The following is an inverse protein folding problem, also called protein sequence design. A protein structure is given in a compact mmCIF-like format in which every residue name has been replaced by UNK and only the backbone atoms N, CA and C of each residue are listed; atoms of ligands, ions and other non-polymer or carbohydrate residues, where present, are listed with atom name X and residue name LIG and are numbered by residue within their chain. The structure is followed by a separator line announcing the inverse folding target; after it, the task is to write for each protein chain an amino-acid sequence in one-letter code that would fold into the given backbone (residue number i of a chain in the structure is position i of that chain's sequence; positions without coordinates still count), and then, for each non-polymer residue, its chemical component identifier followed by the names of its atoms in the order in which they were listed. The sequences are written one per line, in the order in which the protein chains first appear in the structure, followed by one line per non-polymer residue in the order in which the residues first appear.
data_IF_044158479353
#
_entry.id   IF_044158479353
#
_cell.length_a   1.000
_cell.length_b   1.000
_cell.length_c   1.000
_cell.angle_alpha   90.00
_cell.angle_beta   90.00
_cell.angle_gamma   90.00
#
_symmetry.space_group_name_H-M   'P 1'
#
loop_
_entity.id
_entity.type
_entity.pdbx_description
1 polymer ?
#
# COMPACT_ATOMS: atom_id res chain seq x y z
N UNK A 1 4.01 2.41 -3.03
CA UNK A 1 2.87 1.64 -3.67
C UNK A 1 2.78 1.84 -5.25
N UNK A 2 3.60 2.01 -6.17
CA UNK A 2 3.17 1.52 -7.65
C UNK A 2 4.77 0.27 -7.64
N UNK A 3 5.49 0.27 -6.74
CA UNK A 3 6.76 -0.62 -6.60
C UNK A 3 7.67 0.26 -6.84
N UNK A 4 8.92 -0.05 -6.72
CA UNK A 4 10.47 -0.01 -6.57
C UNK A 4 11.21 -1.34 -6.52
N UNK A 5 12.92 -1.10 -6.28
CA UNK A 5 13.39 -1.95 -6.37
C UNK A 5 13.49 -2.32 -5.46
N UNK A 6 13.14 -2.22 -3.84
CA UNK A 6 12.90 -2.76 -2.84
C UNK A 6 11.17 -3.60 -2.08
N UNK A 7 10.55 -2.37 -3.21
CA UNK A 7 8.69 -3.18 -2.72
C UNK A 7 7.97 -3.42 -4.08
N UNK A 8 7.28 -4.41 -4.33
CA UNK A 8 6.50 -5.21 -5.20
C UNK A 8 5.87 -3.71 -6.02
N UNK A 9 5.39 -4.14 -6.73
CA UNK A 9 4.38 -3.53 -7.95
C UNK A 9 3.34 -4.89 -7.80
N UNK A 10 1.62 -3.44 -8.39
CA UNK A 10 0.61 -4.15 -8.68
C UNK A 10 0.55 -4.75 -10.04
N UNK A 11 0.48 -5.59 -10.37
CA UNK A 11 0.27 -6.01 -11.85
C UNK A 11 -0.67 -5.42 -12.46
N UNK A 12 -0.01 -5.17 -13.65
CA UNK A 12 -0.82 -4.20 -14.93
C UNK A 12 -0.94 -2.98 -14.10
N UNK A 13 -1.15 -2.21 -13.08
CA UNK A 13 -0.48 -0.72 -12.23
C UNK A 13 0.36 -0.36 -12.64
N UNK A 14 0.65 0.64 -13.60
CA UNK A 14 1.89 1.48 -13.50
C UNK A 14 1.52 2.77 -13.00
N UNK A 15 2.65 3.91 -13.27
CA UNK A 15 2.49 5.06 -12.13
C UNK A 15 1.12 5.97 -12.99
N UNK A 16 0.93 6.34 -14.45
CA UNK A 16 0.03 6.51 -15.16
C UNK A 16 -1.41 6.49 -14.30
N UNK A 17 -2.00 4.54 -14.23
CA UNK A 17 -2.76 4.89 -13.78
C UNK A 17 -3.14 4.95 -12.07
N UNK A 18 -1.91 4.87 -11.34
CA UNK A 18 -1.89 5.29 -9.96
C UNK A 18 -2.25 6.61 -9.67
N UNK A 19 -1.57 7.53 -10.51
CA UNK A 19 -1.66 8.76 -10.77
C UNK A 19 -2.99 9.43 -11.02
N UNK A 20 -4.06 8.65 -11.94
CA UNK A 20 -5.31 8.79 -12.21
C UNK A 20 -5.75 8.52 -10.89
N UNK A 21 -5.73 7.32 -10.25
CA UNK A 21 -6.52 7.06 -8.83
C UNK A 21 -6.30 8.25 -8.22
N UNK A 22 -4.96 8.17 -7.76
CA UNK A 22 -4.45 9.63 -6.70
C UNK A 22 -5.09 10.70 -6.55
N UNK A 23 -5.20 10.68 -7.87
CA UNK A 23 -6.24 12.51 -8.30
C UNK A 23 -7.38 12.77 -7.86
N UNK A 24 -8.39 11.14 -7.92
CA UNK A 24 -9.22 11.32 -7.51
C UNK A 24 -9.63 11.07 -6.15
N UNK A 25 -8.72 10.76 -5.63
CA UNK A 25 -8.70 10.07 -3.75
C UNK A 25 -7.11 10.59 -3.01
N UNK A 26 -7.50 12.28 -2.83
CA UNK A 26 -6.52 13.40 -2.31
C UNK A 26 -6.32 13.08 -0.87
N UNK A 27 -7.08 12.29 0.03
CA UNK A 27 -7.24 12.60 0.98
C UNK A 27 -5.92 10.95 2.11
N UNK A 28 -5.66 9.83 0.68
CA UNK A 28 -4.70 8.97 0.89
C UNK A 28 -2.81 10.07 0.97
N UNK A 29 -2.61 11.22 0.41
CA UNK A 29 -1.78 11.91 0.60
C UNK A 29 -0.84 12.02 2.07
N UNK A 30 -1.99 13.00 2.65
CA UNK A 30 -1.76 13.10 4.20
C UNK A 30 -1.92 12.41 5.10
N UNK A 31 -2.58 10.89 4.49
CA UNK A 31 -2.18 9.80 5.61
C UNK A 31 -1.48 9.10 5.16
N UNK A 32 -0.47 9.07 4.14
CA UNK A 32 0.90 8.76 3.30
C UNK A 32 1.93 9.41 4.64
N UNK A 33 1.85 10.84 4.25
CA UNK A 33 2.95 11.49 5.37
C UNK A 33 2.90 11.25 6.56
N UNK A 34 1.37 11.27 7.21
CA UNK A 34 1.52 10.76 8.59
C UNK A 34 2.61 9.36 8.96
N UNK A 35 1.97 8.30 8.28
CA UNK A 35 2.52 6.94 8.16
C UNK A 35 4.38 6.66 7.94
N UNK A 36 4.50 8.21 6.81
CA UNK A 36 5.94 8.37 7.07
C UNK A 36 6.83 8.64 8.79
N UNK A 37 5.71 9.65 8.97
CA UNK A 37 6.45 10.21 10.14
C UNK A 37 6.68 9.44 11.37
N UNK A 38 5.56 8.40 11.35
CA UNK A 38 5.22 7.51 12.65
C UNK A 38 5.71 6.17 12.68
N UNK A 39 5.63 5.62 13.40
CA UNK A 39 7.01 4.41 13.74
C UNK A 39 5.89 2.98 13.70
N UNK A 40 5.11 3.10 13.01
CA UNK A 40 4.14 1.73 12.10
C UNK A 40 3.29 2.41 11.19
N UNK A 41 2.72 1.46 10.76
CA UNK A 41 1.22 1.97 9.65
C UNK A 41 -0.01 2.03 10.29
N UNK A 42 -0.38 3.36 10.50
CA UNK A 42 -1.97 3.77 11.17
C UNK A 42 -2.87 3.08 10.64
N UNK A 43 -3.95 3.05 11.23
CA UNK A 43 -5.22 2.29 10.72
C UNK A 43 -5.61 3.05 9.37
N UNK A 44 -5.73 4.15 9.90
CA UNK A 44 -6.33 5.55 8.95
C UNK A 44 -5.53 5.13 7.86
N UNK A 45 -4.33 5.58 7.77
CA UNK A 45 -3.55 4.97 6.73
C UNK A 45 -3.64 3.62 5.74
N UNK A 46 -3.51 2.27 7.10
CA UNK A 46 -4.00 1.06 6.01
C UNK A 46 -5.52 1.67 5.41
N UNK A 47 -6.66 1.82 6.11
CA UNK A 47 -7.77 2.40 5.87
C UNK A 47 -8.11 2.98 4.22
N UNK A 48 -7.33 3.50 4.27
CA UNK A 48 -6.68 4.70 2.65
C UNK A 48 -6.46 4.15 2.09
N UNK A 49 -5.07 3.50 2.11
CA UNK A 49 -4.52 2.64 1.30
C UNK A 49 -5.18 1.39 1.28
N UNK A 50 -6.23 1.16 1.38
CA UNK A 50 -7.21 -0.18 0.99
C UNK A 50 -8.00 0.65 -0.13
N UNK A 51 -8.88 2.21 0.25
CA UNK A 51 -9.73 3.25 -0.79
C UNK A 51 -8.84 3.28 -1.93
N UNK A 52 -7.69 3.31 -1.92
CA UNK A 52 -6.48 4.52 -3.18
C UNK A 52 -6.59 2.78 -4.32
N UNK A 53 -6.35 1.67 -3.64
CA UNK A 53 -6.09 0.18 -4.59
C UNK A 53 -6.99 -0.52 -5.26
N UNK A 54 -8.44 0.25 -3.83
CA UNK A 54 -9.53 -0.43 -4.90
C UNK A 54 -9.65 0.21 -6.12
N UNK A 55 -9.72 1.39 -5.77
CA UNK A 55 -10.05 2.60 -6.62
C UNK A 55 -9.04 1.98 -8.05
N UNK A 56 -7.49 2.11 -7.68
CA UNK A 56 -6.60 1.73 -9.01
C UNK A 56 -7.08 0.49 -9.53
N UNK A 57 -8.15 -0.54 -9.29
CA UNK A 57 -8.71 -1.94 -9.81
C UNK A 57 -9.65 -1.62 -10.32
N UNK A 58 -10.85 -0.37 -9.76
CA UNK A 58 -12.42 -0.79 -10.00
C UNK A 58 -12.36 1.19 -9.67
N UNK A 59 -12.67 1.97 -10.57
CA UNK A 59 -12.91 3.67 -10.58
C UNK A 59 -14.17 3.71 -9.63
N UNK A 60 -15.01 2.93 -10.15
CA UNK A 60 -16.62 2.73 -10.22
C UNK A 60 -16.95 2.23 -8.00
N UNK A 61 -16.03 1.24 -7.89
CA UNK A 61 -15.96 0.74 -6.56
C UNK A 61 -16.56 1.80 -5.25
N UNK A 62 -17.34 1.60 -4.43
CA UNK A 62 -18.13 1.70 -3.28
C UNK A 62 -17.24 1.38 -2.50
N UNK A 63 -16.46 -0.08 -2.12
CA UNK A 63 -16.28 -0.39 -1.33
C UNK A 63 -15.11 0.17 -0.92
N UNK A 64 -14.80 0.18 0.79
CA UNK A 64 -13.93 0.44 1.67
C UNK A 64 -13.22 -0.37 2.29
N UNK A 65 -13.41 -1.74 1.65
CA UNK A 65 -12.59 -3.04 2.03
C UNK A 65 -12.11 -4.07 1.09
N UNK A 66 -10.60 -4.16 1.17
CA UNK A 66 -10.54 -4.47 -0.14
C UNK A 66 -10.91 -6.32 -0.34
N UNK A 67 -10.86 -6.84 0.57
CA UNK A 67 -10.98 -8.29 -0.32
C UNK A 67 -12.57 -8.19 -0.21
N UNK A 68 -13.95 -7.17 0.18
CA UNK A 68 -15.15 -7.41 -0.19
C UNK A 68 -14.78 -6.49 -1.86
N UNK A 69 -13.91 -5.91 -2.07
CA UNK A 69 -14.01 -5.37 -3.17
C UNK A 69 -13.52 -6.26 -4.29
N UNK A 70 -12.39 -7.34 -3.54
CA UNK A 70 -11.81 -8.62 -4.76
C UNK A 70 -12.93 -9.77 -4.75
N UNK A 71 -13.95 -10.09 -3.70
CA UNK A 71 -14.93 -10.65 -4.15
C UNK A 71 -16.11 -10.36 -4.89
N UNK A 72 -16.08 -8.69 -5.09
CA UNK A 72 -17.31 -8.77 -6.16
C UNK A 72 -16.80 -7.98 -7.18
N UNK A 73 -15.55 -7.31 -7.51
CA UNK A 73 -14.85 -7.69 -9.20
C UNK A 73 -14.93 -9.04 -9.57
N UNK A 74 -14.63 -10.08 -8.87
CA UNK A 74 -14.25 -11.34 -8.92
C UNK A 74 -15.59 -12.09 -9.31
N UNK A 75 -16.56 -11.78 -8.88
CA UNK A 75 -17.97 -12.43 -8.93
C UNK A 75 -19.04 -11.42 -9.72
N UNK A 76 -18.95 -10.41 -9.67
CA UNK A 76 -20.32 -9.52 -10.29
C UNK A 76 -19.36 -9.23 -11.50
N UNK A 77 -17.72 -8.53 -11.80
CA UNK A 77 -17.31 -7.67 -12.85
C UNK A 77 -16.74 -9.05 -13.83
N UNK A 78 -16.28 -10.44 -13.30
CA UNK A 78 -16.20 -11.65 -14.45
C UNK A 78 -14.19 -11.01 -14.43
N UNK A 79 -13.82 -10.39 -13.72
CA UNK A 79 -11.79 -10.36 -14.06
C UNK A 79 -11.27 -11.60 -13.42
N UNK A 80 -10.26 -11.53 -14.68
CA UNK A 80 -8.97 -12.67 -13.78
C UNK A 80 -8.50 -12.34 -13.05
N UNK A 81 -7.57 -13.16 -12.51
CA UNK A 81 -6.91 -13.26 -11.30
C UNK A 81 -5.56 -12.00 -10.86
N UNK A 82 -5.31 -11.62 -12.09
CA UNK A 82 -4.58 -11.05 -11.83
C UNK A 82 -5.20 -9.34 -12.36
N UNK A 83 -6.12 -9.00 -12.59
CA UNK A 83 -6.79 -8.36 -12.41
C UNK A 83 -8.01 -7.61 -11.44
N UNK A 84 -7.96 -8.46 -10.04
CA UNK A 84 -8.59 -7.90 -9.02
C UNK A 84 -7.63 -7.84 -7.69
N UNK A 85 -8.03 -6.98 -6.73
CA UNK A 85 -7.48 -6.48 -6.02
C UNK A 85 -6.07 -7.52 -4.97
N UNK A 86 -5.20 -7.29 -4.65
CA UNK A 86 -4.69 -7.87 -3.58
C UNK A 86 -5.61 -7.80 -2.43
N UNK A 87 -5.27 -9.41 -1.09
CA UNK A 87 -6.26 -9.33 -0.38
C UNK A 87 -5.51 -8.76 0.44
N UNK A 88 -6.09 -8.48 1.95
CA UNK A 88 -6.09 -7.44 2.90
C UNK A 88 -4.52 -7.68 3.59
N UNK A 89 -4.55 -8.67 3.82
CA UNK A 89 -2.98 -9.43 4.75
C UNK A 89 -1.82 -9.09 3.37
N UNK A 90 -1.82 -9.42 2.30
CA UNK A 90 -0.65 -8.68 1.30
C UNK A 90 -0.57 -7.71 1.03
N UNK A 91 -1.91 -6.69 0.89
CA UNK A 91 -1.79 -5.05 0.60
C UNK A 91 -1.19 -4.72 2.49
N UNK A 92 -1.40 -5.00 3.29
CA UNK A 92 -0.94 -4.30 4.52
C UNK A 92 0.57 -4.91 4.71
N UNK A 93 1.35 -5.58 4.29
CA UNK A 93 2.56 -6.04 4.02
C UNK A 93 3.23 -5.55 2.83
N UNK A 94 2.58 -4.68 1.64
CA UNK A 94 2.83 -3.79 0.73
C UNK A 94 3.32 -2.25 1.28
N UNK A 95 2.10 -2.39 2.11
CA UNK A 95 1.99 -0.93 2.69
C UNK A 95 3.07 -0.53 3.92
N UNK A 96 3.46 -1.68 4.67
CA UNK A 96 4.56 -1.56 5.63
C UNK A 96 5.71 -1.40 4.74
N UNK A 97 6.44 -2.31 3.67
CA UNK A 97 7.29 -2.07 2.98
C UNK A 97 7.62 -0.67 1.87
N UNK A 98 5.91 -0.42 1.58
CA UNK A 98 6.15 1.05 0.45
C UNK A 98 6.50 2.62 2.02
N UNK A 99 6.31 2.25 3.04
CA UNK A 99 6.12 3.09 4.16
C UNK A 99 7.68 3.24 4.62
N UNK A 100 8.11 2.16 4.71
CA UNK A 100 9.73 1.54 5.18
C UNK A 100 10.64 2.59 4.10
N UNK A 101 10.28 2.24 3.15
CA UNK A 101 10.92 2.56 1.80
C UNK A 101 11.14 3.83 1.85
N UNK A 102 9.86 4.97 1.91
CA UNK A 102 9.46 6.51 2.00
C UNK A 102 10.03 6.58 2.97
N UNK A 103 10.09 6.37 4.84
CA UNK A 103 11.02 6.51 5.79
C UNK A 103 12.58 6.67 5.48
N UNK A 104 13.13 5.91 4.41
CA UNK A 104 14.29 5.80 4.14
C UNK A 104 15.08 6.74 3.66
N UNK A 105 13.82 6.94 2.32
CA UNK A 105 14.38 7.88 1.23
C UNK A 105 14.11 9.44 2.24
N UNK A 106 12.95 9.59 2.92
CA UNK A 106 12.91 10.64 4.00
C UNK A 106 13.75 11.36 4.42
N UNK A 107 14.50 10.39 5.02
CA UNK A 107 16.40 10.63 5.72
C UNK A 107 17.14 10.63 5.13
N UNK A 108 16.97 10.11 4.04
CA UNK A 108 18.54 9.69 2.97
C UNK A 108 19.28 11.15 3.44
N UNK A 109 19.25 12.74 3.75
CA UNK A 109 19.67 13.46 3.56
C UNK A 109 20.67 13.87 5.02
N UNK A 110 20.52 12.51 5.95
CA UNK A 110 20.69 12.61 7.45
C UNK A 110 22.37 12.01 7.64
N UNK A 111 23.28 12.51 7.95
CA UNK A 111 24.40 11.77 8.16
C UNK A 111 24.51 10.36 9.19
N UNK A 112 23.55 10.36 10.26
CA UNK A 112 23.66 9.16 10.83
C UNK A 112 22.32 9.81 10.89
N UNK A 113 21.80 8.46 10.06
CA UNK A 113 20.28 7.86 9.66
C UNK A 113 19.43 7.26 11.10
N UNK A 114 18.38 7.33 11.53
CA UNK A 114 17.94 6.47 12.73
C UNK A 114 17.73 5.09 12.31
N UNK A 115 17.82 4.13 13.17
CA UNK A 115 18.12 3.08 13.63
C UNK A 115 16.31 2.66 13.32
N UNK A 116 16.03 2.05 11.92
CA UNK A 116 14.33 0.82 12.19
C UNK A 116 14.55 -0.15 12.22
N UNK A 117 13.92 -0.52 13.17
CA UNK A 117 13.35 -1.84 13.35
C UNK A 117 12.81 -2.32 12.64
N UNK A 118 13.24 -3.48 11.71
CA UNK A 118 12.56 -4.66 10.30
C UNK A 118 11.09 -4.72 11.23
N UNK A 119 11.12 -5.44 12.13
CA UNK A 119 10.05 -6.47 12.64
C UNK A 119 8.55 -5.40 12.84
N UNK A 120 9.02 -4.33 13.06
CA UNK A 120 7.44 -3.44 12.54
C UNK A 120 7.58 -3.19 11.31
N UNK A 121 7.78 -3.74 10.46
CA UNK A 121 7.58 -3.01 8.74
C UNK A 121 6.79 -4.73 7.98
N UNK A 122 7.08 -5.42 8.93
CA UNK A 122 6.84 -6.96 8.29
C UNK A 122 7.85 -7.94 7.67
N UNK A 123 8.81 -7.62 8.68
CA UNK A 123 9.82 -9.00 8.72
C UNK A 123 10.01 -9.63 10.27
N UNK A 124 10.34 -10.57 10.20
CA UNK A 124 10.49 -11.48 11.12
C UNK A 124 11.77 -11.75 11.05
N UNK A 125 12.25 -11.82 12.14
CA UNK A 125 14.33 -13.06 13.03
C UNK A 125 13.75 -14.05 12.36
N UNK A 126 14.47 -14.62 11.65
CA UNK A 126 14.33 -16.36 11.79
C UNK A 126 15.19 -17.00 13.31
N UNK A 127 14.57 -17.58 13.69
CA UNK A 127 15.02 -18.07 14.80
C UNK A 127 14.80 -18.01 16.24
N UNK A 128 13.40 -17.14 16.17
CA UNK A 128 12.05 -16.79 17.63
C UNK A 128 11.07 -17.23 17.57
N UNK A 129 10.58 -18.45 16.78
CA UNK A 129 10.06 -19.55 16.82
C UNK A 129 9.81 -20.52 18.44
#
# INVERSE_FOLDING_TARGET
MTGCDTVSAFYGRGKRTAWEAWKSYLEVTEAYQDCVSSDRVSKTCMALSEGFVILLYDKSSKATDVNKARKHIFTQKARSLENIPPTHAALEQHVKRAVLQAKIWNNSTEAVPSAIDPSKWGWVKEGNQ
#
